data_IF_239552431034
#
_entry.id   IF_239552431034
#
_cell.length_a   1.000
_cell.length_b   1.000
_cell.length_c   1.000
_cell.angle_alpha   90.00
_cell.angle_beta   90.00
_cell.angle_gamma   90.00
#
_symmetry.space_group_name_H-M   'P 1'
#
loop_
_entity.id
_entity.type
_entity.pdbx_description
1 polymer ?
#
# COMPACT_ATOMS: atom_id res chain seq x y z
N UNK A 1 -8.70 1.62 -12.83
CA UNK A 1 -9.38 2.34 -11.93
C UNK A 1 -10.48 1.33 -11.04
N UNK A 2 -10.51 1.69 -9.75
CA UNK A 2 -11.42 1.01 -8.57
C UNK A 2 -12.84 0.80 -8.91
N UNK A 3 -13.45 -0.28 -8.76
CA UNK A 3 -12.61 -1.34 -7.65
C UNK A 3 -11.62 -2.15 -8.42
N UNK A 4 -10.30 -2.30 -7.76
CA UNK A 4 -9.39 -3.41 -8.45
C UNK A 4 -10.00 -4.58 -7.79
N UNK A 5 -9.65 -5.55 -8.68
CA UNK A 5 -10.05 -7.39 -8.82
C UNK A 5 -9.52 -8.09 -8.71
N UNK A 6 -8.48 -8.52 -7.60
CA UNK A 6 -7.49 -9.90 -7.85
C UNK A 6 -8.37 -11.11 -8.12
N UNK A 7 -7.49 -12.27 -7.86
CA UNK A 7 -7.95 -13.48 -7.59
C UNK A 7 -9.26 -13.54 -6.37
N UNK A 8 -8.65 -13.39 -4.88
CA UNK A 8 -9.63 -13.17 -4.17
C UNK A 8 -9.76 -12.37 -3.43
N UNK A 9 -9.52 -10.92 -3.34
CA UNK A 9 -9.83 -9.71 -3.00
C UNK A 9 -10.37 -8.50 -3.90
N UNK A 10 -10.88 -7.55 -3.40
CA UNK A 10 -11.62 -6.47 -4.02
C UNK A 10 -10.96 -5.36 -3.15
N UNK A 11 -10.34 -4.49 -4.02
CA UNK A 11 -9.81 -3.54 -3.27
C UNK A 11 -10.55 -1.93 -3.69
N UNK A 12 -11.29 -1.58 -2.73
CA UNK A 12 -12.12 -0.32 -3.01
C UNK A 12 -11.77 0.92 -2.15
N UNK A 13 -11.99 2.19 -2.98
CA UNK A 13 -11.92 3.29 -2.13
C UNK A 13 -12.71 3.71 -0.81
N UNK A 14 -11.43 3.92 -0.13
CA UNK A 14 -11.84 4.46 1.22
C UNK A 14 -12.98 5.37 1.73
N UNK A 15 -14.15 5.14 2.46
CA UNK A 15 -15.08 5.48 2.69
C UNK A 15 -15.42 6.02 4.38
N UNK A 16 -16.06 6.73 4.50
CA UNK A 16 -16.26 7.47 6.25
C UNK A 16 -16.52 6.27 7.33
N UNK A 17 -17.30 5.91 6.39
CA UNK A 17 -18.48 4.47 6.99
C UNK A 17 -17.31 3.40 7.59
N UNK A 18 -15.96 3.25 7.15
CA UNK A 18 -14.58 2.19 7.40
C UNK A 18 -13.87 2.84 8.61
N UNK A 19 -14.00 3.91 10.06
CA UNK A 19 -13.20 4.38 10.11
C UNK A 19 -13.10 3.40 12.11
N UNK A 20 -14.19 2.46 11.98
CA UNK A 20 -14.69 1.60 12.96
C UNK A 20 -13.67 0.63 12.53
N UNK A 21 -13.69 0.08 11.15
CA UNK A 21 -12.75 -1.38 10.98
C UNK A 21 -11.15 -0.92 10.86
N UNK A 22 -11.09 0.14 10.09
CA UNK A 22 -9.59 0.70 10.28
C UNK A 22 -8.93 1.20 11.68
N UNK A 23 -9.78 1.79 13.13
CA UNK A 23 -9.27 1.40 14.14
C UNK A 23 -8.96 0.44 14.78
N UNK A 24 -9.89 -0.46 14.73
CA UNK A 24 -9.82 -1.66 15.01
C UNK A 24 -8.53 -2.70 14.79
N UNK A 25 -8.10 -1.72 13.05
CA UNK A 25 -7.39 -2.67 12.53
C UNK A 25 -6.02 -2.37 13.79
N UNK A 26 -5.37 -0.86 13.92
CA UNK A 26 -4.74 -0.24 14.08
C UNK A 26 -4.37 -0.33 15.55
N UNK A 27 -5.51 -0.57 16.33
CA UNK A 27 -5.47 -1.04 17.86
C UNK A 27 -5.26 -2.30 18.05
N UNK A 28 -5.02 -3.73 16.87
CA UNK A 28 -4.76 -4.63 17.26
C UNK A 28 -3.56 -4.44 17.44
N UNK A 29 -2.83 -5.11 19.08
CA UNK A 29 -1.08 -5.16 19.24
C UNK A 29 -0.22 -5.95 18.56
N UNK A 30 -0.23 -6.76 17.61
CA UNK A 30 0.02 -7.86 16.72
C UNK A 30 0.20 -6.37 15.54
N UNK A 31 -0.69 -5.79 14.95
CA UNK A 31 -0.73 -4.93 14.22
C UNK A 31 0.30 -3.41 14.70
N UNK A 32 -0.39 -3.12 15.32
CA UNK A 32 0.60 -1.50 16.54
C UNK A 32 2.25 -1.78 16.66
N UNK A 33 2.36 -3.10 16.71
CA UNK A 33 3.80 -3.41 17.28
C UNK A 33 4.65 -2.74 15.55
N UNK A 34 3.99 -2.73 14.66
CA UNK A 34 4.83 -3.09 13.32
C UNK A 34 4.52 -0.92 12.86
N UNK A 35 3.27 -0.32 13.17
CA UNK A 35 2.77 0.85 12.19
C UNK A 35 3.11 1.48 13.39
N UNK A 36 3.45 1.32 14.81
CA UNK A 36 3.10 2.44 15.97
C UNK A 36 1.59 2.01 16.67
N UNK A 37 0.98 3.04 17.61
CA UNK A 37 -0.04 3.06 18.00
C UNK A 37 -0.72 4.28 17.84
N UNK A 38 -1.89 3.97 17.06
CA UNK A 38 -2.68 5.41 16.78
C UNK A 38 -4.11 5.13 17.72
N UNK A 39 -4.68 6.96 17.55
CA UNK A 39 -5.40 7.00 18.20
C UNK A 39 -6.72 7.03 17.45
N UNK A 40 -7.81 7.08 17.74
CA UNK A 40 -8.59 6.96 17.03
C UNK A 40 -8.90 8.38 16.36
N UNK A 41 -8.76 9.44 16.73
CA UNK A 41 -8.39 10.34 16.40
C UNK A 41 -6.87 10.54 15.12
N UNK A 42 -5.98 9.86 15.15
CA UNK A 42 -4.80 10.03 13.88
C UNK A 42 -5.78 8.92 12.94
N UNK A 43 -6.48 7.72 13.20
CA UNK A 43 -6.92 7.04 12.06
C UNK A 43 -8.22 8.04 11.27
N UNK A 44 -9.04 9.09 12.12
CA UNK A 44 -9.77 9.49 11.35
C UNK A 44 -8.92 10.99 10.39
N UNK A 45 -7.91 11.63 11.09
CA UNK A 45 -7.19 11.99 10.19
C UNK A 45 -6.71 11.49 8.98
N UNK A 46 -6.32 10.23 9.19
CA UNK A 46 -5.62 9.22 8.10
C UNK A 46 -6.56 8.99 7.02
N UNK A 47 -7.51 8.63 7.48
CA UNK A 47 -8.98 7.93 6.58
C UNK A 47 -9.16 9.42 5.58
N UNK A 48 -9.45 10.64 6.43
CA UNK A 48 -9.69 11.91 5.36
C UNK A 48 -9.10 12.25 4.79
N UNK A 49 -7.36 11.57 4.67
CA UNK A 49 -6.35 12.08 3.74
C UNK A 49 -6.58 11.06 2.26
N UNK A 50 -7.12 10.07 3.03
CA UNK A 50 -6.87 8.81 2.06
C UNK A 50 -8.10 9.65 1.02
N UNK A 51 -9.35 10.01 1.70
CA UNK A 51 -10.60 9.91 0.66
C UNK A 51 -10.19 11.14 0.10
N UNK A 52 -9.86 12.25 0.41
CA UNK A 52 -9.58 13.79 -0.52
C UNK A 52 -8.32 13.48 -1.16
N UNK A 53 -7.57 12.34 -0.81
CA UNK A 53 -6.23 12.39 -2.25
C UNK A 53 -6.81 11.24 -3.02
N UNK A 54 -7.25 10.95 -2.81
CA UNK A 54 -8.32 9.93 -4.00
C UNK A 54 -8.82 10.71 -4.71
N UNK A 55 -9.71 11.68 -4.13
CA UNK A 55 -10.55 12.55 -5.03
C UNK A 55 -9.78 13.14 -5.73
N UNK A 56 -8.33 13.70 -5.18
CA UNK A 56 -7.86 14.55 -6.18
C UNK A 56 -6.60 14.15 -7.14
N UNK A 57 -6.38 12.98 -6.56
CA UNK A 57 -5.37 12.16 -7.70
C UNK A 57 -5.20 11.17 -8.16
N UNK A 58 -6.84 10.38 -8.06
CA UNK A 58 -7.06 9.20 -8.36
C UNK A 58 -6.37 7.68 -7.45
N UNK A 59 -5.82 7.91 -6.52
CA UNK A 59 -5.23 7.14 -5.86
C UNK A 59 -4.56 7.22 -4.47
N UNK A 60 -4.74 6.74 -3.07
CA UNK A 60 -4.50 6.41 -2.16
C UNK A 60 -4.30 5.21 -1.49
N UNK A 61 -4.79 5.06 -0.21
CA UNK A 61 -5.00 3.84 0.64
C UNK A 61 -6.47 3.18 0.32
N UNK A 62 -6.94 2.30 0.29
CA UNK A 62 -8.00 1.31 -0.37
C UNK A 62 -8.29 0.23 0.34
N UNK A 63 -9.51 -0.20 0.80
CA UNK A 63 -10.04 -1.22 1.37
C UNK A 63 -10.14 -2.46 0.90
N UNK A 64 -9.17 -3.39 1.66
CA UNK A 64 -9.70 -4.77 1.00
C UNK A 64 -10.52 -5.29 1.74
N UNK A 65 -11.28 -6.51 0.32
CA UNK A 65 -12.20 -7.48 0.82
C UNK A 65 -12.25 -8.43 0.59
N UNK A 66 -12.09 -9.13 0.97
CA UNK A 66 -12.56 -11.04 0.58
C UNK A 66 -13.66 -10.63 -0.61
N UNK A 67 -13.67 -11.65 -1.61
CA UNK A 67 -14.35 -11.25 -2.66
C UNK A 67 -15.65 -12.49 -2.15
N UNK A 68 -14.95 -13.55 -1.35
CA UNK A 68 -16.35 -14.72 -0.97
C UNK A 68 -16.83 -14.81 0.02
N UNK A 69 -17.02 -13.06 0.32
CA UNK A 69 -17.86 -13.02 1.32
C UNK A 69 -17.73 -11.63 2.24
N UNK A 70 -17.25 -10.90 1.50
CA UNK A 70 -17.16 -8.99 1.66
C UNK A 70 -16.22 -8.84 2.64
N UNK A 71 -15.71 -9.61 3.75
CA UNK A 71 -14.99 -9.30 4.98
C UNK A 71 -14.07 -8.32 4.59
N UNK A 72 -14.08 -7.54 5.88
CA UNK A 72 -13.29 -6.35 5.84
C UNK A 72 -11.55 -6.92 5.98
N UNK A 73 -10.58 -6.96 5.15
CA UNK A 73 -9.24 -7.66 5.43
C UNK A 73 -8.07 -6.58 5.91
N UNK A 74 -7.84 -5.71 5.31
CA UNK A 74 -7.22 -4.36 5.78
C UNK A 74 -7.66 -3.22 4.90
N UNK A 75 -5.93 -2.82 4.80
CA UNK A 75 -6.05 -1.80 3.71
C UNK A 75 -4.40 -1.87 2.76
N UNK A 76 -4.70 -1.58 1.25
CA UNK A 76 -3.61 -1.70 0.37
C UNK A 76 -3.78 -0.73 -0.56
N UNK A 77 -2.80 0.20 -0.73
CA UNK A 77 -2.50 1.49 -1.21
C UNK A 77 -1.50 2.41 -1.75
N UNK A 78 -1.33 3.41 -2.27
CA UNK A 78 -0.54 4.36 -1.98
C UNK A 78 -0.66 5.35 -1.71
N UNK A 79 0.57 6.03 -0.69
CA UNK A 79 0.51 7.26 -0.25
C UNK A 79 1.83 8.01 -0.40
N UNK A 80 1.98 9.45 -0.45
CA UNK A 80 2.77 10.33 -0.44
C UNK A 80 3.98 9.63 0.47
N UNK A 81 5.26 9.43 0.77
CA UNK A 81 6.33 9.19 1.72
C UNK A 81 5.95 9.98 2.50
N UNK A 82 5.70 10.03 3.82
CA UNK A 82 5.50 10.59 4.96
C UNK A 82 4.80 11.57 5.04
N UNK A 83 3.55 11.11 4.49
CA UNK A 83 2.43 12.11 4.00
C UNK A 83 2.62 13.24 3.27
N UNK A 84 3.57 13.74 3.01
CA UNK A 84 4.26 14.64 2.42
C UNK A 84 5.12 14.48 0.94
N UNK A 85 5.30 13.46 0.16
CA UNK A 85 5.61 13.21 -1.18
C UNK A 85 7.16 13.62 -1.52
N UNK A 86 7.38 14.06 -2.64
CA UNK A 86 6.90 13.39 -3.23
C UNK A 86 7.06 11.84 -3.98
N UNK A 87 7.66 11.50 -3.30
CA UNK A 87 7.62 9.82 -3.18
C UNK A 87 6.29 9.00 -3.41
N UNK A 88 6.17 8.20 -4.28
CA UNK A 88 4.89 7.36 -3.53
C UNK A 88 5.08 5.94 -3.44
N UNK A 89 4.82 5.74 -2.00
CA UNK A 89 5.01 4.24 -1.50
C UNK A 89 3.65 3.63 -1.43
N UNK A 90 4.30 2.35 -1.61
CA UNK A 90 3.25 1.62 -1.52
C UNK A 90 2.86 0.87 0.07
N UNK A 91 1.65 1.58 0.22
CA UNK A 91 1.29 0.71 1.66
C UNK A 91 0.31 -0.49 2.12
N UNK A 92 0.27 -1.59 2.87
CA UNK A 92 -0.27 -2.92 3.33
C UNK A 92 -0.96 -2.63 4.68
N UNK A 93 -1.30 -2.96 5.52
CA UNK A 93 -1.35 -3.37 6.86
C UNK A 93 -3.16 -4.40 6.51
N UNK A 94 -2.90 -5.37 7.22
CA UNK A 94 -4.48 -6.88 7.40
C UNK A 94 -4.36 -7.15 8.31
N UNK A 95 -5.84 -7.77 8.81
CA UNK A 95 -5.63 -8.23 10.52
C UNK A 95 -4.72 -9.35 10.12
N UNK A 96 -4.30 -9.73 11.89
CA UNK A 96 -3.94 -11.18 11.80
C UNK A 96 -4.35 -12.38 11.25
N UNK A 97 -5.60 -12.64 11.77
CA UNK A 97 -6.07 -13.51 11.07
C UNK A 97 -6.08 -14.01 9.60
N UNK A 98 -5.74 -12.78 8.62
CA UNK A 98 -5.51 -12.78 7.00
C UNK A 98 -3.99 -12.93 7.13
N UNK A 99 -2.90 -13.14 7.99
CA UNK A 99 -1.71 -13.31 7.75
C UNK A 99 -1.34 -14.75 7.38
N UNK A 100 -0.31 -14.75 6.46
CA UNK A 100 -0.02 -16.10 5.57
C UNK A 100 -0.38 -16.20 5.05
N UNK A 101 -1.73 -16.05 4.61
CA UNK A 101 -2.23 -16.58 3.31
C UNK A 101 -1.87 -15.94 1.99
N UNK A 102 -0.98 -15.18 1.62
CA UNK A 102 -0.53 -14.28 0.92
C UNK A 102 -0.98 -13.34 0.08
N UNK A 103 -2.61 -12.90 1.13
CA UNK A 103 -3.32 -11.55 0.63
C UNK A 103 -2.70 -10.38 0.68
N UNK A 104 -1.89 -9.95 1.24
CA UNK A 104 -0.97 -8.69 1.46
C UNK A 104 -0.06 -8.88 -0.30
N UNK A 105 0.41 -9.71 -0.36
CA UNK A 105 0.98 -9.90 -2.14
C UNK A 105 0.46 -9.69 -2.78
N UNK A 106 -0.36 -10.61 -3.03
CA UNK A 106 -1.63 -9.99 -4.13
C UNK A 106 -1.92 -9.30 -4.00
N UNK A 107 -2.41 -8.09 -3.22
CA UNK A 107 -3.14 -6.66 -3.06
C UNK A 107 -1.56 -6.00 -3.60
N UNK A 108 -0.15 -6.39 -2.84
CA UNK A 108 0.70 -4.95 -3.13
C UNK A 108 0.89 -5.49 -4.67
N UNK A 109 0.86 -6.63 -5.27
CA UNK A 109 0.87 -6.91 -6.38
C UNK A 109 0.30 -6.27 -7.80
N UNK A 110 -1.05 -6.41 -7.30
CA UNK A 110 -1.93 -5.54 -8.37
C UNK A 110 -2.29 -3.66 -7.92
N UNK A 111 -1.24 -3.85 -6.67
CA UNK A 111 -1.60 -2.35 -6.70
C UNK A 111 -0.31 -1.30 -7.55
N UNK A 112 0.90 -2.17 -7.72
CA UNK A 112 1.71 -2.01 -7.64
C UNK A 112 1.98 -2.10 -9.80
N UNK A 113 0.83 -2.83 -10.32
CA UNK A 113 0.57 -2.66 -11.72
C UNK A 113 -0.21 -1.75 -12.29
N UNK A 114 -1.09 -1.06 -11.37
CA UNK A 114 -2.33 -0.06 -11.09
C UNK A 114 -1.59 0.69 -11.27
N UNK A 115 -0.43 0.90 -10.19
CA UNK A 115 0.74 2.39 -10.51
C UNK A 115 1.12 2.50 -11.60
N UNK A 116 2.10 1.72 -11.92
CA UNK A 116 2.73 2.01 -13.09
C UNK A 116 2.27 1.66 -14.34
N UNK A 117 0.92 1.18 -14.49
CA UNK A 117 0.06 0.98 -15.99
C UNK A 117 -0.81 1.85 -15.84
N UNK A 118 -1.81 1.93 -15.51
CA UNK A 118 -2.91 3.02 -15.42
C UNK A 118 -2.63 4.61 -15.14
N UNK A 119 -2.15 4.27 -14.15
CA UNK A 119 -1.94 6.11 -13.11
C UNK A 119 -0.66 6.58 -13.60
N UNK A 120 0.06 5.75 -14.20
CA UNK A 120 1.15 6.58 -14.80
C UNK A 120 2.40 6.75 -13.99
N UNK A 121 2.00 6.01 -13.06
CA UNK A 121 3.56 6.92 -11.52
C UNK A 121 4.48 6.14 -12.38
N UNK A 122 6.00 6.98 -12.06
CA UNK A 122 7.39 6.02 -12.67
C UNK A 122 7.79 5.32 -11.57
N UNK A 123 7.23 5.83 -10.78
CA UNK A 123 7.92 5.07 -9.43
C UNK A 123 7.67 4.81 -8.17
N UNK A 124 7.64 3.52 -7.61
CA UNK A 124 7.00 3.09 -6.55
C UNK A 124 7.71 2.45 -5.49
N UNK A 125 7.60 2.95 -4.79
CA UNK A 125 8.68 2.45 -3.30
C UNK A 125 7.89 1.57 -2.04
N UNK A 126 8.71 1.28 -1.76
CA UNK A 126 8.31 0.92 -0.34
C UNK A 126 9.23 0.92 0.82
N UNK A 127 9.09 1.28 2.19
CA UNK A 127 10.01 1.27 3.40
C UNK A 127 9.47 0.33 4.25
N UNK A 128 10.85 -0.25 4.91
CA UNK A 128 10.05 -1.48 5.85
C UNK A 128 11.72 -1.36 6.60
N UNK A 129 11.01 -2.00 8.29
CA UNK A 129 12.15 -2.44 9.06
C UNK A 129 12.76 -3.30 8.97
N UNK A 130 14.24 -3.77 9.03
CA UNK A 130 15.24 -4.52 8.35
C UNK A 130 14.82 -6.00 8.65
N UNK A 131 13.95 -5.83 10.61
CA UNK A 131 13.80 -7.11 11.29
C UNK A 131 12.51 -7.43 10.61
N UNK A 132 11.45 -7.05 9.52
CA UNK A 132 10.63 -7.10 9.65
C UNK A 132 10.41 -8.39 7.70
N UNK A 133 11.05 -9.12 7.84
CA UNK A 133 10.89 -10.15 6.73
C UNK A 133 9.77 -10.53 6.08
N UNK A 134 8.84 -10.44 7.01
CA UNK A 134 7.50 -11.08 6.20
C UNK A 134 7.22 -9.83 4.96
N UNK A 135 6.93 -8.48 5.52
CA UNK A 135 6.86 -6.94 4.86
C UNK A 135 7.58 -7.01 3.65
N UNK A 136 9.10 -7.58 3.61
CA UNK A 136 10.32 -7.59 2.84
C UNK A 136 9.76 -8.56 1.76
N UNK A 137 9.38 -9.54 1.85
CA UNK A 137 8.74 -10.72 1.05
C UNK A 137 7.82 -10.25 0.26
N UNK A 138 7.09 -9.55 1.13
CA UNK A 138 5.36 -8.46 0.24
C UNK A 138 5.93 -7.74 -0.82
N UNK A 139 6.87 -7.27 -0.66
CA UNK A 139 7.54 -6.27 -1.44
C UNK A 139 8.41 -6.67 -2.55
N UNK A 140 9.32 -7.65 -2.34
CA UNK A 140 9.79 -8.71 -3.95
C UNK A 140 8.61 -9.33 -4.35
N UNK A 141 8.12 -9.63 -3.92
CA UNK A 141 6.64 -10.67 -4.70
C UNK A 141 6.15 -9.64 -5.23
N UNK A 142 5.50 -8.16 -4.87
CA UNK A 142 4.58 -7.16 -5.83
C UNK A 142 5.66 -6.52 -6.77
N UNK A 143 7.45 -7.29 -7.01
CA UNK A 143 7.91 -6.78 -7.80
C UNK A 143 9.13 -5.49 -7.35
N UNK A 144 9.48 -4.76 -6.18
CA UNK A 144 10.24 -4.23 -5.71
C UNK A 144 11.71 -4.94 -5.71
N UNK A 145 12.92 -4.24 -5.81
CA UNK A 145 13.80 -4.78 -5.28
C UNK A 145 14.48 -3.28 -4.68
N UNK A 146 15.48 -4.30 -3.64
CA UNK A 146 16.24 -3.34 -2.70
C UNK A 146 16.75 -2.87 -3.06
N UNK A 147 16.89 -0.98 -3.00
CA UNK A 147 17.67 0.14 -3.68
C UNK A 147 18.53 0.56 -2.34
N UNK A 148 18.34 0.74 -1.42
CA UNK A 148 19.16 1.58 -0.17
C UNK A 148 18.57 1.24 1.23
N UNK A 149 19.55 1.85 2.31
CA UNK A 149 19.12 2.28 3.48
C UNK A 149 18.55 4.34 3.56
N UNK A 150 17.19 3.89 3.74
CA UNK A 150 16.70 5.03 3.70
C UNK A 150 16.13 5.69 5.76
N UNK A 151 16.28 6.92 5.74
CA UNK A 151 15.74 7.89 7.29
C UNK A 151 14.09 8.11 6.81
N UNK A 152 13.21 7.49 7.36
CA UNK A 152 11.15 8.30 6.93
C UNK A 152 10.73 7.38 8.16
N UNK A 153 10.22 8.32 8.47
CA UNK A 153 8.97 8.31 9.68
C UNK A 153 9.85 8.25 11.08
N UNK A 154 11.28 8.71 10.82
CA UNK A 154 12.12 8.80 12.13
C UNK A 154 12.84 7.83 12.24
N UNK A 155 13.01 6.73 11.28
CA UNK A 155 13.80 5.24 11.55
C UNK A 155 14.33 5.21 10.71
N UNK A 156 15.37 4.62 10.94
CA UNK A 156 16.52 3.56 9.81
C UNK A 156 15.56 2.47 9.05
N UNK A 157 15.29 2.82 8.16
CA UNK A 157 14.26 1.74 7.29
C UNK A 157 15.14 0.93 5.68
N UNK A 158 14.88 0.17 5.49
CA UNK A 158 15.30 -0.70 4.44
C UNK A 158 14.37 -0.08 2.99
N UNK A 159 14.74 0.62 2.19
CA UNK A 159 14.21 0.95 0.85
C UNK A 159 14.15 0.11 -0.63
N UNK A 160 12.76 -0.25 -0.69
CA UNK A 160 12.50 -1.50 -1.87
C UNK A 160 12.11 -0.48 -3.27
N UNK A 161 12.23 -0.33 -4.12
CA UNK A 161 11.19 0.29 -5.30
C UNK A 161 11.23 -0.42 -6.69
N UNK A 162 10.82 -0.08 -7.38
CA UNK A 162 9.98 -0.56 -8.74
C UNK A 162 9.99 0.82 -9.93
N UNK A 163 10.14 0.66 -11.11
CA UNK A 163 9.63 1.62 -11.85
C UNK A 163 9.13 1.42 -13.52
N UNK A 164 8.42 2.16 -13.84
CA UNK A 164 8.17 1.77 -14.82
C UNK A 164 8.46 1.30 -16.44
N UNK A 165 9.15 0.49 -17.37
CA UNK A 165 9.54 0.41 -17.99
C UNK A 165 9.73 1.55 -19.20
N UNK A 166 10.56 2.15 -18.94
CA UNK A 166 10.43 3.51 -20.33
C UNK A 166 10.30 2.33 -21.25
N UNK A 167 9.27 2.58 -21.81
CA UNK A 167 9.04 2.02 -23.53
C UNK A 167 10.55 2.23 -24.04
N UNK A 168 10.88 1.29 -24.42
CA UNK A 168 12.06 1.55 -26.04
C UNK A 168 12.08 2.66 -27.15
N UNK A 169 12.20 3.38 -26.97
CA UNK A 169 12.33 4.06 -28.20
C UNK A 169 12.80 3.46 -28.74
N UNK A 170 11.77 3.19 -30.38
CA UNK A 170 12.52 2.83 -31.40
C UNK A 170 13.36 3.54 -31.95
N UNK A 171 14.79 3.73 -32.06
CA UNK A 171 15.70 4.28 -32.94
C UNK A 171 15.16 3.18 -34.26
N UNK A 172 14.51 4.42 -35.26
CA UNK A 172 14.06 3.89 -36.69
C UNK A 172 15.01 4.83 -37.27
N UNK A 173 16.37 4.37 -37.53
CA UNK A 173 17.45 4.48 -38.44
C UNK A 173 17.45 3.94 -39.92
N UNK A 174 16.38 4.54 -40.47
CA UNK A 174 16.88 4.40 -42.01
C UNK A 174 18.20 4.58 -42.62
#
# INVERSE_FOLDING_TARGET
MLPLLTERLRLRALRESDIDELFRLYSDPSVASYVGRHSHADVEQELRFDIDHQAEHGWAMWALEERAGGAFVGACGLRPLEMRGPEVELGYDLYPRFWGRGLAGEAAAATVALALGELQIERVIGVVKPAHLASRRVLEKAGLYYAEIRHAYGERLLLYETRALKGGGQSAEA
#
